data_IF_347403892381
#
_entry.id   IF_347403892381
#
_cell.length_a   1.000
_cell.length_b   1.000
_cell.length_c   1.000
_cell.angle_alpha   90.00
_cell.angle_beta   90.00
_cell.angle_gamma   90.00
#
_symmetry.space_group_name_H-M   'P 1'
#
loop_
_entity.id
_entity.type
_entity.pdbx_description
1 polymer ?
#
# COMPACT_ATOMS: atom_id res chain seq x y z
N UNK A 1 40.57 46.72 -23.23
CA UNK A 1 39.67 45.54 -23.73
C UNK A 1 40.41 44.72 -23.12
N UNK A 2 39.82 44.24 -21.90
CA UNK A 2 39.92 42.97 -21.69
C UNK A 2 38.69 42.09 -20.51
N UNK A 3 38.71 41.21 -21.26
CA UNK A 3 37.47 40.40 -21.19
C UNK A 3 37.56 39.53 -19.71
N UNK A 4 36.85 39.90 -18.64
CA UNK A 4 37.19 38.70 -17.28
C UNK A 4 36.55 37.95 -17.55
N UNK A 5 36.95 36.61 -17.56
CA UNK A 5 35.81 35.37 -17.57
C UNK A 5 35.83 35.06 -16.19
N UNK A 6 33.96 34.76 -15.84
CA UNK A 6 34.19 34.50 -14.44
C UNK A 6 33.61 33.32 -14.88
N UNK A 7 34.31 32.62 -13.89
CA UNK A 7 34.14 30.86 -13.86
C UNK A 7 32.93 30.81 -12.38
N UNK A 8 31.47 30.53 -13.15
CA UNK A 8 30.76 30.30 -12.04
C UNK A 8 31.16 28.69 -11.76
N UNK A 9 31.76 28.48 -10.25
CA UNK A 9 31.47 26.66 -9.82
C UNK A 9 29.81 26.99 -9.25
N UNK A 10 29.43 25.93 -10.67
CA UNK A 10 28.22 25.50 -9.82
C UNK A 10 29.13 24.49 -8.92
N UNK A 11 28.73 24.61 -7.64
CA UNK A 11 28.47 23.22 -6.38
C UNK A 11 27.06 22.88 -6.54
N UNK A 12 27.35 21.59 -7.76
CA UNK A 12 26.15 20.24 -7.19
C UNK A 12 26.25 19.97 -5.93
N UNK A 13 25.16 20.57 -4.83
CA UNK A 13 24.71 19.93 -3.94
C UNK A 13 23.91 18.70 -4.29
N UNK A 14 24.14 17.43 -4.04
CA UNK A 14 23.84 16.22 -4.39
C UNK A 14 23.32 16.11 -2.87
N UNK A 15 21.99 16.96 -2.82
CA UNK A 15 21.21 16.33 -1.05
C UNK A 15 20.77 15.12 -1.89
N UNK A 16 21.16 14.37 -1.42
CA UNK A 16 20.52 12.47 -0.93
C UNK A 16 19.52 13.16 -0.08
N UNK A 17 18.36 13.59 -1.06
CA UNK A 17 16.92 13.11 0.27
C UNK A 17 16.86 11.61 0.04
N UNK A 18 17.50 11.04 1.61
CA UNK A 18 16.85 9.90 1.85
C UNK A 18 15.53 10.00 1.65
N UNK A 19 14.59 8.93 1.25
CA UNK A 19 13.55 9.07 1.18
C UNK A 19 13.40 8.04 2.17
N UNK A 20 12.53 9.03 3.20
CA UNK A 20 12.07 8.29 4.67
C UNK A 20 11.15 7.22 4.15
N UNK A 21 10.99 6.76 3.70
CA UNK A 21 10.18 5.20 3.68
C UNK A 21 9.09 5.01 5.10
N UNK A 22 8.42 5.97 5.59
CA UNK A 22 7.79 6.21 6.80
C UNK A 22 8.54 5.75 8.47
N UNK A 23 10.01 5.32 8.00
CA UNK A 23 10.52 4.14 9.34
C UNK A 23 10.57 5.76 10.12
N UNK A 24 10.65 5.50 11.33
CA UNK A 24 10.94 6.36 12.48
C UNK A 24 11.96 5.82 13.61
N UNK A 25 12.08 4.62 13.37
CA UNK A 25 13.05 4.45 14.41
C UNK A 25 14.49 4.22 14.10
N UNK A 26 15.31 5.15 14.83
CA UNK A 26 16.95 5.27 14.60
C UNK A 26 17.72 4.08 14.66
N UNK A 27 17.17 3.25 15.17
CA UNK A 27 17.67 1.92 15.18
C UNK A 27 17.71 1.05 13.68
N UNK A 28 19.23 0.86 13.04
CA UNK A 28 19.46 0.07 11.92
C UNK A 28 18.71 -1.39 12.70
N UNK A 29 17.92 -1.78 11.14
CA UNK A 29 17.70 -3.22 11.92
C UNK A 29 18.45 -4.13 11.41
N UNK A 30 18.65 -5.73 12.31
CA UNK A 30 19.55 -6.31 11.98
C UNK A 30 20.06 -7.15 10.86
N UNK A 31 19.06 -7.41 9.98
CA UNK A 31 19.52 -7.80 9.03
C UNK A 31 18.86 -6.99 7.69
N UNK A 32 19.08 -7.17 6.60
CA UNK A 32 18.15 -6.64 5.13
C UNK A 32 16.61 -7.17 5.11
N UNK A 33 15.96 -6.38 5.29
CA UNK A 33 14.42 -6.94 5.32
C UNK A 33 13.95 -6.60 3.26
N UNK A 34 13.21 -7.29 2.96
CA UNK A 34 12.41 -6.93 1.62
C UNK A 34 11.15 -6.21 1.79
N UNK A 35 10.61 -6.02 2.97
CA UNK A 35 9.12 -5.32 3.01
C UNK A 35 9.34 -4.92 4.45
N UNK A 36 9.12 -3.41 4.73
CA UNK A 36 8.89 -2.86 6.06
C UNK A 36 7.35 -1.53 6.14
N UNK A 37 7.05 -1.58 7.52
CA UNK A 37 5.63 -0.72 7.07
C UNK A 37 5.33 -0.39 9.27
N UNK A 38 5.41 1.23 9.00
CA UNK A 38 5.61 2.35 10.08
C UNK A 38 4.03 2.11 10.52
N UNK A 39 3.91 1.17 11.81
CA UNK A 39 2.29 0.63 12.34
C UNK A 39 2.03 1.98 13.01
N UNK A 40 2.97 3.08 13.58
CA UNK A 40 2.42 3.96 14.49
C UNK A 40 3.78 5.12 14.46
N UNK A 41 3.13 6.06 14.09
CA UNK A 41 4.32 7.46 13.59
C UNK A 41 5.25 7.94 14.73
N UNK A 42 6.30 7.65 14.66
CA UNK A 42 7.35 7.76 15.61
C UNK A 42 7.92 7.02 17.00
N UNK A 43 6.81 5.96 16.83
CA UNK A 43 6.58 4.73 17.48
C UNK A 43 6.93 3.41 17.70
N UNK A 44 6.28 2.92 16.78
CA UNK A 44 6.48 1.58 15.87
C UNK A 44 6.48 1.21 14.51
N UNK A 45 7.64 0.02 13.56
CA UNK A 45 7.75 -0.12 12.69
C UNK A 45 8.40 -1.65 12.63
N UNK A 46 7.75 -2.02 11.67
CA UNK A 46 7.95 -3.47 11.57
C UNK A 46 8.54 -3.63 10.24
N UNK A 47 9.55 -5.05 9.88
CA UNK A 47 10.24 -5.40 8.91
C UNK A 47 10.14 -6.58 8.84
N UNK A 48 9.73 -6.98 7.74
CA UNK A 48 10.13 -8.42 7.29
C UNK A 48 10.45 -9.07 6.05
N UNK A 49 10.79 -10.57 6.23
CA UNK A 49 10.88 -11.55 4.89
C UNK A 49 9.96 -12.60 5.05
N UNK A 50 8.93 -13.33 3.55
CA UNK A 50 8.83 -14.57 3.95
C UNK A 50 9.28 -14.79 2.67
N UNK A 51 9.83 -16.45 4.03
CA UNK A 51 10.14 -17.65 2.69
C UNK A 51 9.47 -18.45 2.71
N UNK A 52 8.91 -18.68 1.29
CA UNK A 52 7.62 -19.32 1.33
C UNK A 52 8.50 -20.87 1.52
N UNK A 53 9.30 -21.37 0.64
CA UNK A 53 10.10 -22.67 0.60
C UNK A 53 9.74 -23.28 1.77
N UNK A 54 10.52 -22.63 3.26
CA UNK A 54 10.37 -22.73 4.34
C UNK A 54 8.82 -23.10 5.67
N UNK A 55 8.00 -22.16 4.39
CA UNK A 55 6.79 -21.73 4.54
C UNK A 55 6.96 -21.07 6.13
N UNK A 56 7.65 -19.74 6.50
CA UNK A 56 7.97 -18.79 7.83
C UNK A 56 8.41 -17.46 6.79
N UNK A 57 7.95 -16.60 8.03
CA UNK A 57 7.81 -15.41 8.26
C UNK A 57 8.79 -14.72 9.02
N UNK A 58 9.86 -14.06 8.65
CA UNK A 58 10.82 -13.38 9.77
C UNK A 58 10.16 -12.23 10.04
N UNK A 59 10.22 -11.64 11.12
CA UNK A 59 10.09 -10.41 11.65
C UNK A 59 10.85 -9.63 12.08
N UNK A 60 11.41 -8.43 12.13
CA UNK A 60 11.67 -7.24 13.14
C UNK A 60 10.88 -6.14 13.25
N UNK A 61 10.57 -6.29 15.00
CA UNK A 61 10.10 -5.06 15.61
C UNK A 61 9.59 -4.13 16.22
N UNK A 62 10.13 -3.04 15.76
CA UNK A 62 10.60 -1.71 16.90
C UNK A 62 9.78 -1.10 17.61
N UNK A 63 9.72 -0.95 18.68
CA UNK A 63 8.84 0.06 19.32
C UNK A 63 9.64 0.29 20.55
N UNK A 64 9.57 1.83 20.35
CA UNK A 64 9.76 3.46 21.27
C UNK A 64 9.28 3.11 22.76
N UNK A 65 10.12 2.18 22.97
CA UNK A 65 9.92 1.43 24.75
C UNK A 65 11.18 1.02 25.39
N UNK A 66 10.80 0.71 26.75
CA UNK A 66 12.20 0.29 26.96
C UNK A 66 11.83 -0.86 28.07
N UNK A 67 10.50 -1.63 27.53
CA UNK A 67 9.39 -2.84 28.16
C UNK A 67 8.85 -4.04 27.04
N UNK A 68 8.05 -4.68 27.42
CA UNK A 68 7.71 -5.76 26.49
C UNK A 68 6.92 -5.04 25.56
N UNK A 69 6.73 -5.81 24.09
CA UNK A 69 6.29 -5.12 23.09
C UNK A 69 5.53 -6.79 22.38
N UNK A 70 4.46 -6.29 21.53
CA UNK A 70 3.20 -7.20 21.02
C UNK A 70 3.22 -7.39 19.90
N UNK A 71 3.16 -7.97 18.97
CA UNK A 71 2.79 -8.46 17.88
C UNK A 71 1.80 -9.07 17.42
N UNK A 72 0.67 -9.36 16.89
CA UNK A 72 -0.31 -10.52 16.62
C UNK A 72 -0.75 -10.35 15.07
N UNK A 73 -1.46 -11.10 15.04
CA UNK A 73 -2.68 -11.51 14.03
C UNK A 73 -4.20 -11.46 13.87
N UNK A 74 -4.63 -10.50 13.77
CA UNK A 74 -5.89 -10.36 14.02
C UNK A 74 -7.24 -10.98 13.04
N UNK A 75 -8.36 -11.80 13.13
CA UNK A 75 -8.88 -11.99 12.57
C UNK A 75 -9.99 -10.79 12.15
N UNK A 76 -9.91 -9.63 12.86
CA UNK A 76 -11.13 -8.74 12.82
C UNK A 76 -10.33 -7.16 13.51
N UNK A 77 -9.18 -7.44 14.02
CA UNK A 77 -8.45 -5.98 14.26
C UNK A 77 -8.63 -5.78 15.55
N UNK A 78 -9.13 -6.62 16.21
CA UNK A 78 -9.06 -6.17 17.57
C UNK A 78 -8.39 -7.62 18.70
N UNK A 79 -8.63 -7.90 19.98
CA UNK A 79 -7.78 -9.00 20.51
C UNK A 79 -8.49 -9.95 20.53
N UNK A 80 -10.15 -10.51 20.32
CA UNK A 80 -10.30 -11.40 20.29
C UNK A 80 -9.84 -12.01 18.99
N UNK A 81 -9.62 -13.65 19.72
CA UNK A 81 -9.21 -14.57 18.06
C UNK A 81 -7.85 -14.08 17.99
N UNK A 82 -7.34 -13.17 18.19
CA UNK A 82 -5.62 -12.71 18.02
C UNK A 82 -4.57 -14.01 18.42
N UNK A 83 -3.56 -14.10 17.66
CA UNK A 83 -2.68 -15.21 17.73
C UNK A 83 -1.20 -13.75 18.02
N UNK A 84 -0.54 -13.39 18.90
CA UNK A 84 0.32 -12.94 19.38
C UNK A 84 1.35 -13.71 19.97
N UNK A 85 2.60 -12.83 19.45
CA UNK A 85 4.02 -12.83 19.98
C UNK A 85 3.92 -11.49 20.78
N UNK A 86 4.67 -11.85 22.23
CA UNK A 86 4.66 -11.11 22.83
C UNK A 86 6.62 -11.21 23.90
N UNK A 87 7.14 -10.24 23.60
CA UNK A 87 8.76 -10.32 23.93
C UNK A 87 9.11 -8.87 24.77
N UNK A 88 10.49 -9.06 25.68
CA UNK A 88 10.87 -8.02 26.09
C UNK A 88 12.68 -8.73 25.93
N UNK A 89 13.69 -7.38 26.22
CA UNK A 89 15.16 -7.63 26.69
C UNK A 89 15.10 -7.08 27.96
N UNK A 90 15.59 -8.17 28.59
CA UNK A 90 16.12 -8.17 30.45
C UNK A 90 17.05 -7.36 29.98
N UNK A 91 17.63 -7.05 31.44
CA UNK A 91 18.60 -5.94 31.90
C UNK A 91 20.73 -6.90 31.34
N UNK A 92 19.80 -8.19 31.26
CA UNK A 92 21.35 -8.77 30.73
C UNK A 92 21.75 -9.25 29.73
N UNK A 93 20.78 -8.71 29.01
CA UNK A 93 20.31 -8.24 27.30
C UNK A 93 19.51 -9.31 26.58
N UNK A 94 18.68 -10.63 27.35
CA UNK A 94 18.50 -11.56 27.73
C UNK A 94 17.39 -11.47 26.58
N UNK A 95 16.99 -12.23 25.63
CA UNK A 95 15.14 -11.77 25.28
C UNK A 95 14.73 -13.12 25.38
N UNK A 96 13.45 -12.77 26.09
CA UNK A 96 12.25 -13.20 26.48
C UNK A 96 11.19 -13.26 25.45
N UNK A 97 10.53 -14.58 25.34
CA UNK A 97 9.41 -14.40 24.15
C UNK A 97 8.68 -15.24 24.47
N UNK A 98 7.11 -15.25 23.93
CA UNK A 98 5.90 -15.95 24.31
C UNK A 98 5.12 -16.33 23.40
N UNK A 99 4.42 -17.32 23.14
CA UNK A 99 3.30 -17.03 22.09
C UNK A 99 2.27 -17.44 23.05
N UNK A 100 0.70 -16.42 22.61
CA UNK A 100 0.04 -16.16 23.52
C UNK A 100 -0.94 -16.29 22.19
N UNK A 101 -2.61 -16.69 22.82
CA UNK A 101 -3.78 -16.64 22.59
C UNK A 101 -4.53 -15.31 23.15
N UNK A 102 -5.52 -14.80 22.74
CA UNK A 102 -6.31 -13.82 22.81
C UNK A 102 -7.87 -14.22 22.84
N UNK A 103 -8.58 -14.96 23.47
CA UNK A 103 -9.98 -15.15 24.01
C UNK A 103 -10.73 -14.18 24.33
N UNK A 104 -10.73 -12.85 24.22
CA UNK A 104 -11.40 -11.68 24.80
C UNK A 104 -10.46 -10.44 24.74
N UNK A 105 -11.33 -9.23 25.34
CA UNK A 105 -10.93 -8.41 25.74
C UNK A 105 -9.68 -8.23 26.91
N UNK A 106 -9.17 -9.14 26.93
CA UNK A 106 -8.37 -9.70 28.81
C UNK A 106 -7.00 -10.19 28.24
N UNK A 107 -5.87 -9.80 29.19
CA UNK A 107 -4.99 -10.60 28.95
C UNK A 107 -4.44 -11.77 28.18
N UNK A 108 -3.88 -11.79 26.87
CA UNK A 108 -3.68 -13.00 26.21
C UNK A 108 -3.33 -14.18 27.08
N UNK A 109 -3.76 -15.32 27.01
CA UNK A 109 -2.94 -16.32 27.88
C UNK A 109 -1.88 -16.90 27.34
N UNK A 110 -0.95 -17.50 27.68
CA UNK A 110 0.31 -18.05 27.37
C UNK A 110 -0.16 -19.63 25.99
N UNK A 111 0.57 -19.46 24.84
CA UNK A 111 -0.44 -20.71 23.89
C UNK A 111 0.94 -21.53 24.68
N UNK A 112 0.30 -23.51 24.41
CA UNK A 112 1.29 -24.36 24.92
C UNK A 112 0.75 -25.12 24.22
N UNK A 113 -0.06 -25.69 23.10
CA UNK A 113 -0.13 -26.48 22.65
C UNK A 113 0.73 -26.41 21.11
N UNK A 114 1.50 -25.78 20.82
CA UNK A 114 2.52 -25.66 20.02
C UNK A 114 3.02 -24.46 20.25
N UNK A 115 4.70 -24.19 19.83
CA UNK A 115 5.47 -23.26 19.55
C UNK A 115 5.40 -23.09 18.83
N UNK A 116 5.41 -21.67 18.01
CA UNK A 116 4.73 -21.25 16.76
C UNK A 116 5.83 -20.03 16.37
N UNK A 117 6.12 -19.49 17.65
CA UNK A 117 6.63 -18.41 17.64
C UNK A 117 8.46 -18.58 18.08
N UNK A 118 9.54 -18.00 17.24
CA UNK A 118 10.64 -18.21 17.88
C UNK A 118 11.75 -16.89 17.98
N UNK A 119 11.91 -16.54 18.79
CA UNK A 119 12.67 -15.21 19.24
C UNK A 119 14.33 -16.18 18.34
N UNK A 120 14.85 -14.81 17.41
CA UNK A 120 16.00 -14.73 17.04
C UNK A 120 17.46 -14.17 18.04
N UNK A 121 16.71 -12.40 18.12
CA UNK A 121 17.52 -11.80 19.01
C UNK A 121 17.14 -10.35 18.94
N UNK A 122 17.46 -9.62 19.83
CA UNK A 122 16.66 -8.10 20.35
C UNK A 122 17.57 -7.76 21.13
N UNK A 123 17.18 -6.32 21.10
CA UNK A 123 17.92 -5.20 21.83
C UNK A 123 17.17 -4.32 22.50
N UNK A 124 17.39 -3.65 23.74
CA UNK A 124 17.18 -2.35 23.79
C UNK A 124 18.28 -1.36 23.82
N UNK A 125 17.92 -0.07 22.76
CA UNK A 125 19.09 0.77 23.02
C UNK A 125 18.13 2.41 22.67
N UNK A 126 18.57 3.47 22.78
CA UNK A 126 18.21 4.94 22.79
C UNK A 126 16.74 4.61 23.19
N UNK A 127 16.30 4.18 23.99
CA UNK A 127 14.74 4.10 24.35
C UNK A 127 13.90 3.54 23.61
N UNK A 128 14.44 2.26 22.56
CA UNK A 128 13.67 1.33 22.08
C UNK A 128 13.95 -0.30 22.16
N UNK A 129 12.96 -0.96 21.90
CA UNK A 129 13.20 -2.31 22.00
C UNK A 129 12.93 -2.68 20.94
N UNK A 130 13.87 -3.71 20.48
CA UNK A 130 13.83 -4.61 19.04
C UNK A 130 14.00 -5.59 18.81
N UNK A 131 13.35 -6.69 18.65
CA UNK A 131 13.15 -7.51 18.28
C UNK A 131 13.04 -8.10 17.37
N UNK A 132 14.29 -9.63 16.84
CA UNK A 132 13.73 -10.46 15.66
C UNK A 132 13.28 -11.70 16.05
N UNK A 133 11.77 -12.34 15.09
CA UNK A 133 11.61 -13.60 15.52
C UNK A 133 10.93 -14.36 14.33
N UNK A 134 10.56 -15.34 14.03
CA UNK A 134 10.28 -15.69 13.23
C UNK A 134 9.04 -16.51 13.49
N UNK A 135 8.27 -17.21 12.62
CA UNK A 135 6.64 -17.43 12.90
C UNK A 135 6.48 -18.01 11.41
N UNK A 136 5.78 -19.45 11.41
CA UNK A 136 5.43 -20.34 10.18
C UNK A 136 4.33 -19.32 10.09
N UNK A 137 3.78 -19.66 8.37
CA UNK A 137 3.05 -19.23 7.66
C UNK A 137 1.74 -19.86 8.39
N UNK A 138 1.72 -21.21 8.63
CA UNK A 138 0.35 -21.90 8.74
C UNK A 138 1.05 -22.36 9.66
N UNK A 139 0.56 -22.85 10.91
CA UNK A 139 1.29 -23.87 12.16
C UNK A 139 -0.03 -24.77 12.46
N UNK A 140 -0.85 -24.97 11.25
CA UNK A 140 -2.10 -25.96 11.84
C UNK A 140 -2.92 -26.13 13.82
N UNK A 141 -2.41 -25.05 13.94
CA UNK A 141 -2.99 -24.91 15.70
C UNK A 141 -4.58 -24.15 15.29
N UNK A 142 -5.48 -24.64 16.23
CA UNK A 142 -6.71 -23.76 15.99
C UNK A 142 -6.80 -23.15 16.33
N UNK A 143 -5.93 -22.16 17.35
CA UNK A 143 -5.87 -20.89 18.31
C UNK A 143 -5.06 -19.87 16.94
N UNK A 144 -4.17 -20.47 16.13
CA UNK A 144 -3.41 -19.68 15.41
C UNK A 144 -4.32 -18.64 14.59
N UNK A 145 -3.73 -18.01 13.99
CA UNK A 145 -4.44 -17.11 12.52
C UNK A 145 -3.67 -17.11 12.17
N UNK A 146 -3.75 -18.15 10.58
CA UNK A 146 -2.83 -18.56 9.12
C UNK A 146 -2.32 -17.23 8.46
N UNK A 147 -1.46 -17.18 7.99
CA UNK A 147 -0.48 -15.93 7.09
C UNK A 147 -0.98 -16.61 5.79
N UNK A 148 -1.95 -15.55 5.01
CA UNK A 148 -2.46 -15.94 4.02
C UNK A 148 -2.09 -15.12 3.35
N UNK A 149 -1.86 -15.15 1.72
CA UNK A 149 -1.54 -14.19 0.39
C UNK A 149 -3.05 -13.35 1.06
N UNK A 150 -2.14 -11.54 0.10
CA UNK A 150 -3.26 -10.42 0.33
C UNK A 150 -3.02 -10.08 2.13
N UNK A 151 -3.82 -8.96 2.31
CA UNK A 151 -3.86 -8.52 3.35
C UNK A 151 -4.68 -9.03 4.90
N UNK A 152 -3.06 -8.88 5.72
CA UNK A 152 -3.56 -9.65 6.97
C UNK A 152 -3.61 -8.45 7.88
N UNK A 153 -4.67 -8.46 8.93
CA UNK A 153 -4.74 -7.50 10.18
C UNK A 153 -3.83 -7.62 11.02
N UNK A 154 -2.89 -7.03 11.21
CA UNK A 154 -1.85 -6.89 12.40
C UNK A 154 -2.09 -5.98 13.19
N UNK A 155 -2.04 -6.50 14.76
CA UNK A 155 -2.53 -5.71 15.39
C UNK A 155 -0.56 -5.62 16.94
N UNK A 156 -0.76 -4.30 17.43
CA UNK A 156 0.19 -4.15 17.85
C UNK A 156 0.15 -3.35 19.55
N UNK A 157 0.50 -3.38 20.51
CA UNK A 157 1.00 -2.98 21.93
C UNK A 157 1.84 -2.99 22.46
N UNK A 158 2.53 -2.52 23.80
CA UNK A 158 3.52 -2.04 24.25
C UNK A 158 3.21 -1.86 25.76
N UNK A 159 4.09 -2.25 26.68
CA UNK A 159 4.30 -2.05 28.07
C UNK A 159 5.86 -1.28 27.99
N UNK A 160 5.57 0.00 29.65
CA UNK A 160 6.31 0.63 29.87
C UNK A 160 7.63 -0.10 30.51
N UNK A 161 7.56 -0.74 31.38
CA UNK A 161 8.00 -1.85 32.05
C UNK A 161 8.51 -3.36 31.43
N UNK A 162 9.19 -4.26 31.61
CA UNK A 162 9.37 -5.59 31.23
C UNK A 162 8.38 -6.26 32.68
N UNK A 163 7.85 -7.65 32.21
CA UNK A 163 7.37 -8.28 32.48
C UNK A 163 7.82 -9.36 34.38
N UNK A 164 7.41 -8.73 35.42
CA UNK A 164 7.98 -10.04 36.43
C UNK A 164 8.28 -11.25 35.97
N UNK A 165 9.78 -11.34 36.09
CA UNK A 165 10.11 -13.35 35.82
C UNK A 165 9.83 -14.10 37.51
N UNK A 166 9.28 -13.36 38.00
CA UNK A 166 9.12 -14.07 39.08
C UNK A 166 7.94 -14.78 39.17
N UNK A 167 6.86 -14.70 38.34
CA UNK A 167 5.74 -15.04 38.25
C UNK A 167 5.75 -16.27 36.67
N UNK A 168 5.21 -17.49 36.98
CA UNK A 168 5.24 -18.62 35.78
C UNK A 168 4.49 -18.23 34.65
N UNK A 169 4.26 -16.66 34.22
CA UNK A 169 3.18 -16.37 32.99
C UNK A 169 4.19 -15.24 32.72
N UNK A 170 4.86 -14.69 33.52
CA UNK A 170 5.37 -13.09 33.02
C UNK A 170 4.15 -12.15 32.93
N UNK A 171 3.73 -11.35 33.80
CA UNK A 171 2.58 -10.62 34.34
C UNK A 171 2.86 -9.16 33.28
N UNK A 172 2.34 -9.42 32.09
CA UNK A 172 2.38 -8.59 31.11
C UNK A 172 1.37 -7.41 31.52
N UNK A 173 1.81 -6.26 32.03
CA UNK A 173 1.49 -5.01 32.59
C UNK A 173 0.26 -4.71 31.31
N UNK A 174 -1.01 -3.81 31.52
CA UNK A 174 -1.82 -3.49 31.03
C UNK A 174 -1.25 -2.18 30.34
N UNK A 175 -1.42 -2.54 28.93
CA UNK A 175 -1.10 -1.27 27.63
C UNK A 175 -1.43 0.01 27.54
N UNK A 176 -2.90 0.06 27.88
CA UNK A 176 -3.71 1.17 28.34
C UNK A 176 -3.83 1.66 26.32
N UNK A 177 -3.56 2.83 26.34
CA UNK A 177 -3.44 3.70 24.99
C UNK A 177 -2.13 3.16 23.67
N UNK A 178 -1.29 2.48 24.32
CA UNK A 178 0.06 2.17 23.28
C UNK A 178 -0.64 0.70 22.53
N UNK A 179 -1.29 1.05 22.32
CA UNK A 179 -1.61 -0.22 20.87
C UNK A 179 -2.35 0.26 19.55
N UNK A 180 -2.38 -0.45 18.86
CA UNK A 180 -2.93 -0.15 17.13
C UNK A 180 -2.86 -1.27 16.51
N UNK A 181 -3.73 -1.08 15.65
CA UNK A 181 -4.09 -2.22 14.21
C UNK A 181 -3.30 -1.31 12.76
N UNK A 182 -3.10 -2.21 11.90
CA UNK A 182 -2.96 -2.09 10.41
C UNK A 182 -3.35 -2.88 9.85
N UNK A 183 -3.82 -2.95 8.33
CA UNK A 183 -3.80 -3.94 7.50
C UNK A 183 -2.56 -3.89 6.94
N UNK A 184 -1.97 -5.20 6.53
CA UNK A 184 -0.66 -5.28 5.71
C UNK A 184 -0.84 -5.98 4.78
N UNK A 185 -0.52 -6.44 3.91
CA UNK A 185 -0.12 -7.45 3.09
C UNK A 185 1.08 -8.37 3.33
N UNK A 186 1.51 -9.06 4.58
CA UNK A 186 2.64 -9.69 4.98
C UNK A 186 2.97 -10.83 4.33
N UNK A 187 2.16 -11.33 3.41
CA UNK A 187 2.23 -12.49 1.98
C UNK A 187 2.11 -11.55 1.01
N UNK A 188 2.46 -10.88 0.23
CA UNK A 188 2.42 -10.73 -1.27
C UNK A 188 2.46 -11.38 -2.27
N UNK A 189 1.73 -11.41 -3.64
CA UNK A 189 2.65 -12.54 -4.33
C UNK A 189 3.43 -12.01 -5.09
N UNK A 190 4.99 -11.95 -4.70
CA UNK A 190 5.94 -11.39 -5.52
C UNK A 190 6.33 -10.10 -4.47
N UNK A 191 8.08 -10.00 -4.94
CA UNK A 191 7.85 -8.45 -4.40
C UNK A 191 7.85 -7.00 -5.80
N UNK A 192 7.27 -6.36 -4.83
CA UNK A 192 7.50 -4.86 -5.65
C UNK A 192 8.56 -4.82 -6.65
N UNK A 193 8.41 -4.87 -8.27
CA UNK A 193 9.58 -4.61 -8.94
C UNK A 193 10.52 -2.90 -8.46
N UNK A 194 11.70 -2.90 -8.45
CA UNK A 194 12.48 -1.52 -8.30
C UNK A 194 12.26 -0.68 -9.40
N UNK A 195 12.42 0.74 -9.39
CA UNK A 195 12.55 1.51 -10.04
C UNK A 195 13.12 1.00 -10.72
N UNK A 196 14.70 0.46 -10.90
CA UNK A 196 15.82 0.32 -11.55
C UNK A 196 15.82 -0.47 -12.88
N UNK A 197 15.08 -1.44 -12.34
CA UNK A 197 14.48 -2.06 -13.36
C UNK A 197 14.10 -1.78 -14.99
N UNK A 198 13.34 -1.20 -14.47
CA UNK A 198 12.52 0.16 -15.92
C UNK A 198 13.35 0.89 -15.84
N UNK A 199 14.33 1.07 -15.82
CA UNK A 199 15.24 2.22 -16.14
C UNK A 199 15.88 2.15 -17.70
N UNK A 200 16.00 3.55 -18.02
CA UNK A 200 16.15 3.75 -19.82
C UNK A 200 15.02 3.07 -20.60
N UNK A 201 13.76 3.07 -20.29
CA UNK A 201 12.68 2.54 -21.22
C UNK A 201 11.85 3.51 -21.49
N UNK A 202 10.94 3.79 -22.05
CA UNK A 202 10.25 4.90 -22.85
C UNK A 202 9.47 4.94 -22.11
N UNK A 203 8.63 6.08 -21.36
CA UNK A 203 7.44 5.82 -20.72
C UNK A 203 6.82 7.39 -20.89
N UNK A 204 5.47 7.39 -20.54
CA UNK A 204 4.84 8.37 -20.37
C UNK A 204 3.27 8.73 -19.51
N UNK A 205 3.01 9.70 -18.78
CA UNK A 205 2.42 10.39 -17.62
C UNK A 205 1.05 10.68 -17.21
N UNK A 206 0.56 10.42 -16.48
CA UNK A 206 -0.83 11.65 -16.30
C UNK A 206 -0.61 12.02 -15.04
N UNK A 207 -0.77 13.36 -14.40
CA UNK A 207 -0.68 13.52 -12.94
C UNK A 207 -1.48 14.86 -12.88
N UNK A 208 -1.31 15.31 -11.57
CA UNK A 208 -2.61 16.31 -11.43
C UNK A 208 -1.70 17.93 -11.63
N UNK A 209 -0.38 17.73 -11.85
CA UNK A 209 0.53 18.85 -11.96
C UNK A 209 0.09 20.14 -11.39
N UNK A 210 0.82 20.23 -9.87
CA UNK A 210 0.87 21.48 -9.86
C UNK A 210 -0.43 21.90 -9.13
N UNK A 211 -1.52 21.07 -9.09
CA UNK A 211 -3.09 21.04 -8.60
C UNK A 211 -2.72 21.85 -6.86
N UNK A 212 -3.80 22.66 -7.02
CA UNK A 212 -4.19 23.53 -5.03
C UNK A 212 -4.96 22.34 -4.56
N UNK A 213 -4.79 21.43 -4.40
CA UNK A 213 -5.80 20.69 -3.07
C UNK A 213 -6.95 21.71 -2.40
N UNK A 214 -7.90 21.22 -2.96
CA UNK A 214 -8.93 22.38 -1.71
C UNK A 214 -9.05 21.65 -0.19
N UNK A 215 -9.33 22.47 0.35
CA UNK A 215 -9.84 22.49 2.02
C UNK A 215 -10.39 21.51 2.65
N UNK A 216 -11.74 20.94 1.61
CA UNK A 216 -12.61 20.32 1.80
C UNK A 216 -11.93 18.80 2.24
N UNK A 217 -13.40 18.22 2.98
CA UNK A 217 -13.24 16.90 3.54
C UNK A 217 -12.68 15.92 2.70
N UNK A 218 -13.36 15.91 1.21
CA UNK A 218 -12.98 14.86 0.45
C UNK A 218 -13.20 15.62 -1.22
N UNK A 219 -12.09 15.46 -2.15
CA UNK A 219 -12.01 16.17 -3.31
C UNK A 219 -11.73 14.83 -4.21
N UNK A 220 -12.41 15.34 -5.25
CA UNK A 220 -12.12 14.44 -6.64
C UNK A 220 -11.60 15.43 -7.66
N UNK A 221 -10.41 15.07 -8.03
CA UNK A 221 -10.10 16.27 -9.07
C UNK A 221 -9.95 15.39 -10.35
N UNK A 222 -10.32 15.91 -11.51
CA UNK A 222 -10.50 15.18 -12.87
C UNK A 222 -9.58 15.85 -14.02
N UNK A 223 -8.39 15.48 -14.54
CA UNK A 223 -7.72 16.16 -15.34
C UNK A 223 -7.82 15.24 -16.46
N UNK A 224 -8.31 15.67 -18.09
CA UNK A 224 -8.22 15.04 -19.13
C UNK A 224 -7.43 15.34 -19.97
N UNK A 225 -6.45 14.05 -20.40
CA UNK A 225 -5.47 14.13 -21.08
C UNK A 225 -5.50 12.92 -22.77
N UNK A 226 -4.66 14.04 -23.69
CA UNK A 226 -4.64 13.20 -25.10
C UNK A 226 -3.84 12.13 -24.73
N UNK A 227 -3.95 10.92 -25.40
CA UNK A 227 -3.20 10.19 -26.07
C UNK A 227 -1.52 10.40 -26.31
N UNK A 228 -0.77 9.26 -25.11
CA UNK A 228 0.73 9.88 -25.60
C UNK A 228 0.92 9.61 -27.33
N UNK A 229 1.66 10.95 -28.09
CA UNK A 229 1.44 10.94 -29.75
C UNK A 229 3.03 10.66 -30.50
N UNK A 230 3.52 10.01 -29.19
CA UNK A 230 5.11 9.83 -29.49
C UNK A 230 5.26 8.23 -29.98
N UNK A 231 3.78 7.39 -29.82
CA UNK A 231 3.75 6.05 -30.36
C UNK A 231 3.29 5.48 -31.18
N UNK A 232 3.96 5.87 -32.77
CA UNK A 232 3.29 6.24 -34.25
C UNK A 232 2.40 4.66 -34.26
N UNK A 233 3.44 3.47 -33.99
CA UNK A 233 3.13 2.17 -33.70
C UNK A 233 2.56 1.69 -32.12
N UNK A 234 1.86 0.66 -32.31
CA UNK A 234 1.14 -0.23 -31.54
C UNK A 234 1.91 -0.63 -30.77
N UNK A 235 2.41 -0.28 -29.56
CA UNK A 235 3.14 -0.16 -28.17
C UNK A 235 2.53 -1.24 -27.17
N UNK A 236 3.03 -1.96 -26.21
CA UNK A 236 2.76 -2.19 -25.02
C UNK A 236 3.41 -1.93 -23.50
N UNK A 237 2.36 -0.87 -22.41
CA UNK A 237 3.07 -0.67 -21.43
C UNK A 237 2.75 -2.10 -20.40
N UNK A 238 4.11 -2.45 -20.13
CA UNK A 238 4.77 -3.67 -18.85
C UNK A 238 4.39 -3.49 -18.00
N UNK A 239 4.29 -1.92 -17.43
CA UNK A 239 4.42 -2.05 -15.86
C UNK A 239 3.53 -0.64 -15.85
N UNK A 240 3.55 0.00 -14.95
CA UNK A 240 2.80 1.55 -14.14
C UNK A 240 3.73 1.68 -12.79
N UNK A 241 3.87 2.99 -12.75
CA UNK A 241 4.74 3.47 -11.36
C UNK A 241 3.43 4.33 -10.49
N UNK A 242 2.79 4.30 -9.65
CA UNK A 242 2.12 5.17 -9.28
C UNK A 242 3.28 6.13 -8.50
N UNK A 243 3.07 7.91 -9.15
CA UNK A 243 4.20 9.37 -8.33
C UNK A 243 3.47 9.81 -7.35
N UNK A 244 3.46 9.25 -5.80
CA UNK A 244 2.71 10.04 -5.05
C UNK A 244 3.42 11.39 -4.63
N UNK A 245 3.60 12.05 -4.54
CA UNK A 245 3.88 13.08 -4.06
C UNK A 245 4.46 13.02 -2.47
N UNK A 246 5.48 13.13 -1.99
CA UNK A 246 6.07 12.78 -0.92
C UNK A 246 5.52 13.34 0.29
N UNK A 247 4.86 14.72 -0.15
CA UNK A 247 4.73 15.81 0.86
C UNK A 247 3.18 15.27 1.04
N UNK A 248 2.24 14.57 0.19
CA UNK A 248 0.94 14.58 0.04
C UNK A 248 0.08 13.19 0.30
N UNK A 249 1.30 12.31 0.86
CA UNK A 249 1.09 10.73 0.78
C UNK A 249 -0.49 10.81 2.24
N UNK A 250 -0.25 11.47 2.84
CA UNK A 250 -1.93 11.66 3.94
C UNK A 250 -2.64 11.99 3.24
N UNK A 251 -2.90 12.14 2.14
CA UNK A 251 -3.83 13.03 1.44
C UNK A 251 -4.19 12.23 0.06
N UNK A 252 -3.47 11.29 -0.64
CA UNK A 252 -4.21 10.73 -1.90
C UNK A 252 -4.22 9.92 -1.45
N UNK A 253 -5.71 9.52 -1.80
CA UNK A 253 -6.08 8.05 -1.35
C UNK A 253 -6.73 6.91 -2.56
N UNK A 254 -6.92 7.59 -3.22
CA UNK A 254 -6.74 6.44 -4.38
C UNK A 254 -6.46 7.31 -6.05
N UNK A 255 -5.90 6.42 -7.26
CA UNK A 255 -6.34 7.44 -8.32
C UNK A 255 -6.46 6.23 -9.00
N UNK A 256 -7.52 6.83 -10.61
CA UNK A 256 -7.72 5.68 -11.44
C UNK A 256 -7.40 6.98 -12.59
N UNK A 257 -7.07 6.36 -13.91
CA UNK A 257 -7.00 6.48 -15.35
C UNK A 257 -8.19 6.32 -15.99
N UNK A 258 -9.02 6.79 -16.54
CA UNK A 258 -10.00 6.14 -17.22
C UNK A 258 -9.32 6.28 -18.76
N UNK A 259 -10.41 5.44 -19.62
CA UNK A 259 -10.27 5.83 -21.48
C UNK A 259 -11.31 5.86 -21.76
N UNK A 260 -11.27 7.25 -22.08
CA UNK A 260 -12.86 7.55 -22.70
C UNK A 260 -12.89 7.17 -24.23
N UNK A 261 -14.27 6.71 -24.41
CA UNK A 261 -14.85 6.15 -25.70
C UNK A 261 -13.89 6.68 -27.20
N UNK A 262 -13.61 6.01 -28.15
CA UNK A 262 -13.27 6.13 -28.79
C UNK A 262 -13.56 7.39 -30.30
N UNK A 263 -15.28 7.36 -29.72
CA UNK A 263 -15.86 8.36 -30.03
C UNK A 263 -15.97 10.34 -29.31
N UNK A 264 -15.20 9.94 -28.55
CA UNK A 264 -15.20 10.90 -27.65
C UNK A 264 -14.21 12.50 -27.66
N UNK A 265 -14.53 13.97 -28.37
CA UNK A 265 -13.93 14.73 -28.42
C UNK A 265 -14.75 15.80 -27.22
N UNK A 266 -12.72 16.55 -27.59
CA UNK A 266 -12.31 17.50 -26.41
C UNK A 266 -12.31 18.64 -27.29
N UNK A 267 -12.20 19.99 -26.43
CA UNK A 267 -11.36 20.86 -27.32
C UNK A 267 -9.66 20.45 -26.98
N UNK A 268 -9.01 20.27 -27.22
CA UNK A 268 -7.58 20.15 -27.36
C UNK A 268 -6.76 21.27 -27.21
N UNK A 269 -7.11 22.72 -27.24
CA UNK A 269 -6.78 23.57 -26.56
C UNK A 269 -7.36 23.84 -25.21
N UNK A 270 -8.08 23.54 -24.41
CA UNK A 270 -8.95 23.76 -23.14
C UNK A 270 -9.32 22.00 -22.86
N UNK A 271 -8.58 21.04 -22.61
CA UNK A 271 -8.66 20.03 -22.18
C UNK A 271 -9.40 20.63 -20.61
N UNK A 272 -10.38 19.83 -20.22
CA UNK A 272 -11.28 20.10 -18.89
C UNK A 272 -10.12 19.18 -17.66
N UNK A 273 -9.24 20.17 -16.67
CA UNK A 273 -8.60 20.35 -15.17
C UNK A 273 -9.25 20.84 -14.16
N UNK A 274 -10.23 20.30 -13.09
CA UNK A 274 -10.70 21.00 -12.30
C UNK A 274 -11.08 19.52 -11.43
N UNK A 275 -11.80 20.04 -10.44
CA UNK A 275 -12.71 19.34 -9.46
C UNK A 275 -13.99 18.64 -10.32
N UNK A 276 -13.78 17.16 -10.67
CA UNK A 276 -14.45 16.18 -11.07
C UNK A 276 -16.42 16.67 -11.42
N UNK A 277 -17.02 17.26 -9.94
CA UNK A 277 -18.27 17.54 -10.25
C UNK A 277 -18.56 18.91 -11.66
N UNK A 278 -17.25 19.94 -11.56
CA UNK A 278 -17.82 21.10 -12.60
C UNK A 278 -17.37 20.73 -13.95
N UNK A 279 -16.73 19.33 -14.63
CA UNK A 279 -16.33 18.75 -15.59
C UNK A 279 -17.12 17.63 -15.54
N UNK A 280 -17.84 17.17 -14.72
CA UNK A 280 -18.94 15.70 -15.11
C UNK A 280 -19.46 15.80 -15.92
N UNK A 281 -20.39 16.82 -16.74
CA UNK A 281 -20.75 16.72 -18.18
C UNK A 281 -19.78 16.31 -19.20
N UNK A 282 -18.64 16.75 -19.33
CA UNK A 282 -17.56 16.32 -20.44
C UNK A 282 -17.07 15.08 -20.06
N UNK A 283 -16.73 14.41 -18.67
CA UNK A 283 -16.20 13.25 -18.31
C UNK A 283 -16.81 12.17 -18.01
N UNK A 284 -17.88 11.90 -17.55
CA UNK A 284 -18.61 11.08 -17.39
C UNK A 284 -18.63 9.70 -18.44
N UNK A 285 -18.89 10.41 -19.16
CA UNK A 285 -18.64 9.09 -20.53
C UNK A 285 -17.26 8.23 -20.69
N UNK A 286 -16.14 8.93 -19.93
CA UNK A 286 -15.20 8.18 -19.84
C UNK A 286 -15.08 6.88 -18.92
N UNK A 287 -15.97 7.45 -17.78
CA UNK A 287 -15.88 6.78 -16.37
C UNK A 287 -16.39 5.35 -16.07
N UNK A 288 -16.36 4.66 -17.35
CA UNK A 288 -16.52 3.09 -17.89
C UNK A 288 -15.29 2.52 -17.82
N UNK A 289 -14.56 2.34 -18.57
CA UNK A 289 -13.42 1.95 -18.48
C UNK A 289 -12.10 2.38 -18.15
N UNK A 290 -11.35 1.43 -17.37
CA UNK A 290 -9.96 2.10 -16.94
C UNK A 290 -9.05 1.38 -17.04
N UNK A 291 -7.87 2.45 -17.58
CA UNK A 291 -6.64 1.46 -18.15
C UNK A 291 -5.70 1.27 -16.77
N UNK A 292 -5.87 2.05 -15.55
CA UNK A 292 -5.24 1.36 -14.01
C UNK A 292 -5.87 2.03 -12.86
N UNK A 293 -6.29 1.58 -11.91
CA UNK A 293 -6.97 1.81 -10.43
C UNK A 293 -5.60 1.35 -9.53
N UNK A 294 -5.66 2.43 -8.82
CA UNK A 294 -4.44 2.36 -7.50
C UNK A 294 -5.14 3.00 -5.96
N UNK A 295 -5.30 2.28 -5.32
CA UNK A 295 -5.48 2.82 -4.10
C UNK A 295 -4.66 2.87 -2.68
N UNK A 296 -4.85 3.39 -1.49
CA UNK A 296 -4.18 3.05 -0.30
C UNK A 296 -3.50 1.97 -0.12
N UNK A 297 -2.33 1.15 0.20
CA UNK A 297 -2.29 0.10 0.65
C UNK A 297 -1.42 -0.69 -0.77
N UNK A 298 -1.74 -0.71 -2.26
CA UNK A 298 -1.38 -0.68 -3.29
C UNK A 298 0.04 -0.73 -3.62
N UNK A 299 1.13 -1.25 -3.73
CA UNK A 299 2.40 -1.28 -4.43
C UNK A 299 2.64 0.04 -4.95
N UNK A 300 3.80 0.45 -4.89
CA UNK A 300 3.81 1.88 -5.51
C UNK A 300 4.37 1.70 -7.44
N UNK A 301 4.74 0.55 -7.41
CA UNK A 301 5.38 -0.37 -8.84
C UNK A 301 4.27 -1.60 -8.92
N UNK A 302 3.82 -2.18 -10.28
CA UNK A 302 3.20 -3.32 -10.39
C UNK A 302 3.49 -3.39 -12.04
N UNK A 303 4.14 -4.65 -12.23
CA UNK A 303 4.55 -5.22 -13.65
C UNK A 303 3.73 -5.89 -14.03
N UNK A 304 2.75 -5.62 -15.13
CA UNK A 304 2.20 -7.11 -15.41
C UNK A 304 2.45 -8.44 -15.95
N UNK A 305 1.58 -9.09 -16.55
CA UNK A 305 2.43 -10.51 -16.37
C UNK A 305 2.75 -10.87 -17.61
N UNK A 306 3.94 -11.52 -17.85
CA UNK A 306 5.18 -11.65 -19.12
C UNK A 306 4.53 -11.91 -20.49
N UNK A 307 3.10 -12.42 -20.57
CA UNK A 307 2.32 -12.49 -21.71
C UNK A 307 1.27 -11.49 -21.78
N UNK A 308 1.06 -10.45 -21.10
CA UNK A 308 0.68 -9.87 -21.33
C UNK A 308 1.03 -7.81 -20.71
N UNK A 309 0.44 -7.26 -21.97
CA UNK A 309 1.00 -5.76 -21.88
C UNK A 309 -0.54 -5.08 -22.15
N UNK A 310 -0.51 -3.45 -21.55
CA UNK A 310 -1.16 -2.64 -21.88
C UNK A 310 -1.32 -1.64 -23.02
N UNK A 311 -2.24 -1.96 -23.71
CA UNK A 311 -1.78 -1.88 -25.28
C UNK A 311 -2.03 0.12 -25.52
N UNK A 312 -0.93 0.55 -26.17
CA UNK A 312 -0.83 2.09 -26.45
C UNK A 312 -0.46 2.50 -27.94
N UNK A 313 -0.61 4.09 -28.63
CA UNK A 313 -0.07 4.27 -29.96
C UNK A 313 -0.55 3.25 -30.96
N UNK A 314 -0.53 3.77 -32.34
CA UNK A 314 -0.55 3.27 -33.40
C UNK A 314 -2.24 3.49 -33.60
N UNK A 315 -2.85 2.21 -33.95
CA UNK A 315 -3.85 1.80 -34.19
C UNK A 315 -5.13 1.39 -33.04
N UNK A 316 -4.33 1.72 -31.54
CA UNK A 316 -5.17 1.76 -30.19
C UNK A 316 -6.50 2.68 -30.32
N UNK A 317 -7.35 2.55 -30.54
CA UNK A 317 -8.43 3.20 -30.00
C UNK A 317 -8.89 4.73 -29.56
N UNK A 318 -8.28 4.58 -28.33
CA UNK A 318 -8.56 5.37 -26.89
C UNK A 318 -7.66 6.83 -27.72
N UNK A 319 -8.04 8.16 -27.95
CA UNK A 319 -7.47 9.21 -27.96
C UNK A 319 -7.72 10.14 -27.32
N UNK A 320 -8.53 9.79 -25.65
CA UNK A 320 -8.26 10.68 -24.35
C UNK A 320 -8.37 9.95 -23.37
N UNK A 321 -7.66 10.29 -22.62
CA UNK A 321 -7.74 9.63 -21.00
C UNK A 321 -8.39 10.49 -19.88
N UNK A 322 -8.98 10.37 -18.23
CA UNK A 322 -9.27 11.05 -16.98
C UNK A 322 -8.39 10.40 -16.67
N UNK A 323 -7.15 11.41 -15.96
CA UNK A 323 -6.91 10.87 -14.14
C UNK A 323 -8.36 11.70 -13.42
N UNK A 324 -8.59 10.65 -12.74
CA UNK A 324 -9.17 10.69 -11.50
C UNK A 324 -8.43 11.17 -10.18
N UNK A 325 -8.17 11.81 -9.52
CA UNK A 325 -7.37 11.61 -8.26
C UNK A 325 -8.39 11.97 -6.91
N UNK A 326 -8.44 11.21 -6.03
CA UNK A 326 -9.48 11.45 -4.93
C UNK A 326 -8.58 11.19 -3.25
N UNK A 327 -9.03 12.72 -3.36
CA UNK A 327 -7.81 13.73 -2.04
C UNK A 327 -8.73 13.43 -0.78
N UNK A 328 -8.37 12.83 0.18
CA UNK A 328 -9.06 12.26 1.39
C UNK A 328 -8.03 13.52 2.34
N UNK A 329 -9.14 14.66 2.80
CA UNK A 329 -8.23 15.71 3.28
C UNK A 329 -9.04 15.69 4.75
N UNK A 330 -9.02 15.10 5.73
CA UNK A 330 -10.08 14.75 6.80
C UNK A 330 -9.69 16.31 8.18
N UNK A 331 -8.38 16.73 7.91
CA UNK A 331 -7.89 17.77 8.67
C UNK A 331 -8.20 18.81 8.10
N UNK A 332 -9.00 18.59 7.09
CA UNK A 332 -9.11 20.19 6.13
C UNK A 332 -7.85 21.26 5.98
N UNK A 333 -6.64 20.76 5.82
CA UNK A 333 -5.32 21.30 5.63
C UNK A 333 -5.44 22.22 4.37
N UNK A 334 -5.12 23.36 4.16
CA UNK A 334 -4.71 24.41 3.75
C UNK A 334 -3.42 24.38 2.81
N UNK A 335 -3.38 24.74 1.61
CA UNK A 335 -2.27 25.17 0.83
C UNK A 335 -1.39 24.40 0.45
N UNK A 336 -2.32 22.89 0.20
CA UNK A 336 -1.95 21.86 -0.31
C UNK A 336 -1.46 21.83 -1.72
N UNK A 337 -0.38 21.55 -2.27
CA UNK A 337 -0.36 21.24 -3.79
C UNK A 337 0.31 20.35 -3.80
N UNK A 338 0.03 19.36 -5.33
CA UNK A 338 -0.20 18.08 -5.50
C UNK A 338 0.47 17.81 -7.20
N UNK A 339 1.33 17.12 -7.36
CA UNK A 339 1.55 16.83 -8.67
C UNK A 339 1.61 15.17 -8.64
N UNK A 340 0.99 14.46 -8.34
CA UNK A 340 0.61 13.19 -7.81
C UNK A 340 0.31 12.56 -9.33
N UNK A 341 0.03 11.36 -9.83
CA UNK A 341 -0.15 10.77 -10.84
C UNK A 341 0.36 9.12 -11.10
N UNK A 342 0.16 8.94 -12.03
CA UNK A 342 0.74 7.48 -12.61
C UNK A 342 1.68 7.62 -13.91
N UNK A 343 2.96 6.93 -13.60
CA UNK A 343 3.81 6.40 -15.27
C UNK A 343 3.38 5.13 -15.64
N UNK A 344 3.62 5.10 -16.86
CA UNK A 344 3.32 3.81 -17.80
C UNK A 344 4.71 3.65 -18.21
N UNK A 345 5.43 2.47 -18.43
CA UNK A 345 6.65 1.75 -18.71
C UNK A 345 6.52 1.64 -20.02
N UNK A 346 7.07 1.32 -21.22
CA UNK A 346 6.92 0.62 -22.26
C UNK A 346 7.73 -0.22 -22.66
N UNK A 347 6.75 -1.59 -22.62
CA UNK A 347 8.24 -2.44 -23.18
C UNK A 347 8.92 -2.31 -24.77
N UNK A 348 10.40 -2.87 -24.97
CA UNK A 348 10.62 -2.86 -26.08
C UNK A 348 10.01 -3.63 -27.13
N UNK A 349 9.36 -4.94 -26.87
CA UNK A 349 8.25 -6.10 -27.74
C UNK A 349 7.33 -6.21 -27.37
N UNK A 350 5.94 -6.34 -27.97
CA UNK A 350 5.05 -6.84 -27.76
C UNK A 350 4.70 -7.86 -27.39
N UNK A 351 3.89 -8.25 -26.27
CA UNK A 351 3.54 -9.54 -25.50
C UNK A 351 2.77 -9.88 -26.53
N UNK A 352 2.17 -11.11 -26.26
CA UNK A 352 1.57 -11.89 -26.40
C UNK A 352 -0.18 -11.45 -26.77
N UNK A 353 -0.53 -10.99 -25.60
CA UNK A 353 -1.75 -10.23 -25.12
C UNK A 353 -2.05 -8.96 -24.93
N UNK A 354 -3.21 -8.32 -25.45
CA UNK A 354 -3.26 -7.12 -24.79
C UNK A 354 -3.88 -7.26 -23.76
N UNK A 355 -3.56 -5.99 -22.61
CA UNK A 355 -4.03 -6.37 -20.96
C UNK A 355 -5.07 -5.16 -21.00
N UNK A 356 -6.55 -5.70 -20.64
CA UNK A 356 -7.40 -5.35 -20.23
C UNK A 356 -8.25 -4.77 -19.02
N UNK A 357 -8.70 -4.63 -18.79
CA UNK A 357 -9.06 -4.11 -17.36
C UNK A 357 -10.96 -4.68 -16.96
N UNK A 358 -11.17 -5.31 -15.93
CA UNK A 358 -12.99 -5.74 -15.89
C UNK A 358 -13.00 -5.39 -14.47
N UNK A 359 -14.10 -4.96 -14.07
CA UNK A 359 -14.71 -4.56 -12.77
C UNK A 359 -15.62 -5.60 -12.81
N UNK A 360 -15.96 -5.67 -11.30
CA UNK A 360 -16.81 -6.11 -10.88
C UNK A 360 -17.52 -6.02 -9.61
N UNK A 361 -18.68 -6.03 -9.22
CA UNK A 361 -19.11 -5.56 -7.96
C UNK A 361 -20.54 -5.00 -8.19
N UNK A 362 -20.75 -4.15 -7.19
CA UNK A 362 -22.28 -3.28 -7.47
C UNK A 362 -21.74 -1.68 -7.30
N UNK A 363 -22.00 -1.01 -8.36
CA UNK A 363 -21.67 0.50 -8.65
C UNK A 363 -21.92 1.46 -7.24
N UNK A 364 -21.41 2.60 -7.35
CA UNK A 364 -22.06 3.37 -6.22
C UNK A 364 -23.02 4.69 -6.07
N UNK A 365 -24.24 3.85 -7.00
CA UNK A 365 -25.15 4.50 -6.92
C UNK A 365 -25.97 4.54 -6.14
N UNK A 366 -26.52 5.42 -5.31
CA UNK A 366 -27.75 6.03 -4.10
C UNK A 366 -28.91 5.12 -4.56
N UNK A 367 -29.17 4.23 -3.36
CA UNK A 367 -29.94 2.33 -3.70
C UNK A 367 -29.05 1.33 -4.29
N UNK A 368 -28.07 1.32 -4.56
CA UNK A 368 -27.95 0.01 -5.59
C UNK A 368 -26.91 -0.54 -4.06
N UNK A 369 -26.73 0.24 -3.01
CA UNK A 369 -26.05 -1.00 -2.12
C UNK A 369 -26.54 0.09 -0.51
N UNK A 370 -27.09 -0.68 0.44
CA UNK A 370 -27.75 -0.46 1.75
C UNK A 370 -27.45 -1.22 3.08
N UNK A 371 -26.85 -0.82 3.74
CA UNK A 371 -26.31 -1.83 5.06
C UNK A 371 -26.94 -1.36 6.01
N UNK A 372 -27.88 -2.16 6.53
CA UNK A 372 -28.75 -1.76 7.76
C UNK A 372 -27.52 -1.53 8.85
N UNK A 373 -28.03 -0.49 9.96
CA UNK A 373 -27.12 -0.54 10.87
C UNK A 373 -27.30 -1.55 11.89
N UNK A 374 -26.80 -1.33 13.09
CA UNK A 374 -26.43 -2.44 13.99
C UNK A 374 -26.00 -3.87 13.69
N UNK A 375 -25.89 -4.45 12.15
CA UNK A 375 -25.61 -5.79 11.69
C UNK A 375 -24.48 -6.25 11.94
N UNK A 376 -24.21 -7.66 12.51
CA UNK A 376 -22.86 -8.04 12.89
C UNK A 376 -22.32 -8.60 11.57
N UNK A 377 -22.64 -8.53 10.62
CA UNK A 377 -22.60 -9.02 9.06
C UNK A 377 -23.56 -8.76 8.13
N UNK A 378 -23.24 -7.95 7.14
CA UNK A 378 -24.57 -8.36 6.30
C UNK A 378 -23.48 -9.13 4.95
N UNK A 379 -24.03 -9.44 3.95
CA UNK A 379 -23.40 -10.53 2.66
C UNK A 379 -24.13 -9.12 1.58
N UNK A 380 -22.99 -9.17 0.70
CA UNK A 380 -23.71 -8.68 -0.78
C UNK A 380 -22.69 -8.74 -1.65
N UNK A 381 -24.01 -9.72 -2.42
CA UNK A 381 -23.70 -10.58 -3.42
C UNK A 381 -24.15 -9.66 -5.26
N UNK A 382 -22.58 -9.74 -5.38
CA UNK A 382 -22.42 -8.99 -6.87
C UNK A 382 -22.70 -10.47 -8.05
N UNK A 383 -23.06 -10.17 -9.18
CA UNK A 383 -23.39 -11.55 -10.20
C UNK A 383 -22.86 -10.64 -11.62
N UNK A 384 -21.85 -11.55 -12.07
CA UNK A 384 -21.74 -11.36 -13.51
C UNK A 384 -22.69 -12.84 -13.98
N UNK A 385 -24.07 -11.84 -14.70
CA UNK A 385 -25.04 -12.86 -15.63
C UNK A 385 -23.80 -13.58 -16.79
N UNK A 386 -24.59 -15.14 -16.77
CA UNK A 386 -24.06 -15.75 -18.16
C UNK A 386 -24.00 -14.86 -19.37
N UNK A 387 -25.43 -14.25 -19.81
CA UNK A 387 -25.41 -13.39 -20.57
C UNK A 387 -24.99 -12.15 -20.68
N UNK A 388 -24.08 -11.74 -19.89
CA UNK A 388 -23.22 -10.90 -19.84
C UNK A 388 -21.85 -11.35 -20.74
N UNK A 389 -21.32 -12.45 -19.90
CA UNK A 389 -19.93 -12.91 -20.19
C UNK A 389 -20.32 -13.55 -21.86
N UNK A 390 -21.38 -13.92 -22.36
CA UNK A 390 -21.72 -14.62 -23.29
C UNK A 390 -21.69 -13.50 -24.49
N UNK A 391 -21.58 -12.06 -24.14
CA UNK A 391 -21.71 -11.03 -24.73
C UNK A 391 -20.34 -10.65 -24.81
N UNK A 392 -20.05 -10.44 -23.94
CA UNK A 392 -18.54 -9.76 -23.53
C UNK A 392 -17.00 -9.92 -24.04
N UNK A 393 -17.35 -12.01 -23.66
CA UNK A 393 -16.46 -12.60 -23.82
C UNK A 393 -16.24 -13.64 -24.87
N UNK A 394 -15.83 -13.42 -25.96
CA UNK A 394 -15.34 -13.60 -26.95
C UNK A 394 -14.46 -15.32 -26.59
N UNK A 395 -15.53 -16.39 -26.73
CA UNK A 395 -14.54 -17.67 -27.08
C UNK A 395 -14.38 -18.37 -28.50
N UNK A 396 -12.97 -18.10 -28.41
CA UNK A 396 -11.83 -18.31 -29.66
C UNK A 396 -11.86 -19.68 -29.30
#
# INVERSE_FOLDING_TARGET
MQRGVIIQLLILLLVIVNKSNGISSPIKPFTTYKHSAELQTNVADLWWIVDDAEREIIFEFHVKTTGWIALGISPAGGMRGADIGVGWVDLAGIVHFQDRHAFGMSPPVIDNTTTDWFPLQGREQNGWTSIQFKRLLDTCDSMDVPIKSGTNIVIFAYGLVDPDLSRSDGDISYHDTRRGTRMIPLRSYGNPPSEEKFAGLDSFEFCALNYRVPSEESTYYCKVYKAPTQFLTKRHAIAHQVLVDSTNRDLVHHLVVYECDPAATFDDANLPDDVCDNVYAHVHMCMSNSAIVWAVGGDDIEEFAEEAGYPVGGDFPVKYYVLEMHYDNPKRALNRIDSSGVRFYIGEKLRQHDLGFLSFGTGPSPGSLAIPPQVNRFLIDSYCSPRATQVSIQHN
#
